data_IF_857386773839
#
_entry.id   IF_857386773839
#
_cell.length_a   1.000
_cell.length_b   1.000
_cell.length_c   1.000
_cell.angle_alpha   90.00
_cell.angle_beta   90.00
_cell.angle_gamma   90.00
#
_symmetry.space_group_name_H-M   'P 1'
#
loop_
_entity.id
_entity.type
_entity.pdbx_description
1 polymer ?
#
# COMPACT_ATOMS: atom_id res chain seq x y z
N UNK A 1 -5.64 6.72 6.02
CA UNK A 1 -4.61 7.64 5.48
C UNK A 1 -3.18 7.11 5.33
N UNK A 2 -2.28 7.22 4.42
CA UNK A 2 -1.45 7.25 3.50
C UNK A 2 -0.08 7.93 3.33
N UNK A 3 1.36 8.00 3.27
CA UNK A 3 1.99 8.88 2.87
C UNK A 3 2.64 8.06 1.73
N UNK A 4 3.42 8.91 0.33
CA UNK A 4 3.32 8.34 -0.03
C UNK A 4 5.45 8.31 0.17
N UNK A 5 5.74 7.22 0.25
CA UNK A 5 7.41 7.07 0.18
C UNK A 5 8.19 7.50 -0.90
N UNK A 6 7.79 7.86 -1.77
CA UNK A 6 8.84 7.90 -3.14
C UNK A 6 7.99 7.21 -4.03
N UNK A 7 9.01 7.49 -5.26
CA UNK A 7 8.91 6.26 -6.46
C UNK A 7 10.11 5.47 -6.82
N UNK A 8 9.65 4.37 -7.48
CA UNK A 8 10.56 3.66 -7.56
C UNK A 8 10.40 2.46 -8.74
N UNK A 9 11.26 2.99 -10.12
CA UNK A 9 11.44 1.90 -11.22
C UNK A 9 9.56 2.17 -11.94
N UNK A 10 9.08 3.77 -11.44
CA UNK A 10 7.49 3.95 -12.37
C UNK A 10 6.26 3.40 -11.40
N UNK A 11 6.89 3.20 -10.22
CA UNK A 11 5.48 2.65 -9.22
C UNK A 11 5.56 3.66 -7.64
N UNK A 12 4.71 4.16 -7.05
CA UNK A 12 4.83 4.49 -6.11
C UNK A 12 4.51 3.82 -4.94
N UNK A 13 5.56 4.24 -3.60
CA UNK A 13 5.16 3.31 -2.50
C UNK A 13 4.24 4.64 -1.53
N UNK A 14 3.14 4.16 -0.59
CA UNK A 14 2.23 4.58 0.00
C UNK A 14 2.73 3.44 1.63
N UNK A 15 2.35 4.12 2.64
CA UNK A 15 2.53 3.60 4.12
C UNK A 15 1.09 3.56 4.36
N UNK A 16 0.23 2.72 4.90
CA UNK A 16 -1.08 2.58 5.05
C UNK A 16 -0.76 2.00 6.58
N UNK A 17 -2.11 2.11 7.17
CA UNK A 17 -2.64 1.61 8.27
C UNK A 17 -2.86 -0.36 8.23
N UNK A 18 -3.45 -0.57 7.05
CA UNK A 18 -4.25 -1.63 7.01
C UNK A 18 -3.51 -1.87 5.16
N UNK A 19 -3.16 -2.46 5.00
CA UNK A 19 -2.96 -3.19 3.75
C UNK A 19 -4.21 -3.95 2.96
N UNK A 20 -4.74 -4.88 3.56
CA UNK A 20 -5.78 -5.51 3.26
C UNK A 20 -7.26 -4.57 2.71
N UNK A 21 -7.19 -4.00 4.23
CA UNK A 21 -8.42 -2.94 3.85
C UNK A 21 -8.08 -1.88 2.94
N UNK A 22 -7.14 -1.59 2.56
CA UNK A 22 -6.61 -0.30 1.29
C UNK A 22 -6.63 -1.23 -0.16
N UNK A 23 -6.32 -2.31 -0.12
CA UNK A 23 -6.77 -3.08 -1.14
C UNK A 23 -8.46 -3.13 -1.46
N UNK A 24 -9.21 -3.14 -0.38
CA UNK A 24 -10.57 -3.01 -1.11
C UNK A 24 -11.19 -2.19 -1.22
N UNK A 25 -10.48 -0.67 -0.96
CA UNK A 25 -10.61 0.32 -1.09
C UNK A 25 -10.48 0.62 -2.51
N UNK A 26 -9.17 0.03 -2.89
CA UNK A 26 -9.07 0.49 -4.41
C UNK A 26 -9.83 -0.56 -5.12
N UNK A 27 -9.89 -1.94 -5.37
CA UNK A 27 -10.99 -2.34 -5.95
C UNK A 27 -12.57 -1.98 -6.01
N UNK A 28 -12.67 -0.98 -4.83
CA UNK A 28 -14.53 -0.68 -5.05
C UNK A 28 -14.57 1.01 -5.97
N UNK A 29 -12.86 1.72 -5.91
CA UNK A 29 -12.72 2.74 -6.96
C UNK A 29 -11.91 1.80 -8.51
N UNK A 30 -12.59 0.73 -8.51
CA UNK A 30 -11.82 0.53 -9.81
C UNK A 30 -10.73 0.10 -10.42
N UNK A 31 -9.75 -0.29 -9.33
CA UNK A 31 -8.11 -0.41 -9.30
C UNK A 31 -8.63 -1.81 -9.20
N UNK A 32 -7.30 -2.16 -9.54
CA UNK A 32 -6.97 -3.78 -9.79
C UNK A 32 -6.04 -4.26 -8.14
N UNK A 33 -5.68 -5.35 -7.82
CA UNK A 33 -5.05 -5.50 -6.98
C UNK A 33 -4.37 -6.44 -7.20
N UNK A 34 -3.09 -6.79 -7.57
CA UNK A 34 -2.11 -7.44 -8.18
C UNK A 34 -1.13 -8.77 -7.25
N UNK A 35 -0.91 -7.87 -6.15
CA UNK A 35 -0.56 -8.85 -5.10
C UNK A 35 -1.49 -8.50 -3.61
N UNK A 36 -2.35 -9.77 -2.99
CA UNK A 36 -2.79 -9.67 -2.30
C UNK A 36 -2.19 -9.25 -0.77
N UNK A 37 -2.62 -8.44 0.05
CA UNK A 37 -1.87 -8.34 1.32
C UNK A 37 -0.91 -9.68 1.68
N UNK A 38 -0.18 -9.34 2.55
CA UNK A 38 0.64 -10.64 2.67
C UNK A 38 2.08 -10.43 3.64
N UNK A 39 2.94 -10.48 4.47
CA UNK A 39 3.96 -10.16 4.74
C UNK A 39 4.80 -10.73 3.34
N UNK A 40 5.78 -9.78 3.79
CA UNK A 40 6.94 -9.85 2.45
C UNK A 40 8.01 -11.06 2.86
N UNK A 41 8.44 -11.81 1.71
CA UNK A 41 9.22 -13.24 1.87
C UNK A 41 10.26 -13.22 2.93
N UNK A 42 10.28 -13.86 4.36
CA UNK A 42 11.83 -13.72 5.29
C UNK A 42 11.25 -12.96 6.01
N UNK A 43 9.92 -11.94 6.61
CA UNK A 43 9.82 -10.83 6.90
C UNK A 43 8.44 -11.09 7.58
N UNK A 44 8.47 -9.49 8.66
CA UNK A 44 6.51 -9.86 9.27
C UNK A 44 5.72 -8.18 8.74
N UNK A 45 6.88 -7.44 7.68
CA UNK A 45 5.90 -6.28 7.22
C UNK A 45 4.83 -6.95 6.00
N UNK A 46 3.72 -6.32 6.10
CA UNK A 46 2.54 -6.62 5.20
C UNK A 46 2.78 -5.54 4.23
N UNK A 47 3.01 -6.36 3.18
CA UNK A 47 2.66 -4.88 1.51
C UNK A 47 1.33 -5.93 1.16
N UNK A 48 1.50 -5.05 -0.05
CA UNK A 48 0.15 -4.90 -1.50
C UNK A 48 0.77 -4.54 -2.40
N UNK A 49 0.38 -4.64 -3.56
CA UNK A 49 0.77 -4.34 -4.91
C UNK A 49 -0.64 -4.45 -5.44
N UNK A 50 -1.12 -3.10 -6.06
CA UNK A 50 -2.36 -2.69 -6.54
C UNK A 50 -2.05 -1.42 -7.64
N UNK A 51 -3.02 -1.77 -8.44
CA UNK A 51 -2.83 -0.51 -9.90
C UNK A 51 -4.16 0.27 -9.73
N UNK A 52 -3.84 1.80 -9.70
CA UNK A 52 -5.11 2.78 -9.59
C UNK A 52 -6.19 2.59 -11.28
N UNK A 53 -7.42 2.94 -11.43
CA UNK A 53 -7.43 2.57 -12.66
C UNK A 53 -7.14 3.42 -13.75
N UNK A 54 -6.07 4.44 -13.41
CA UNK A 54 -5.59 4.87 -14.41
C UNK A 54 -4.17 4.02 -15.03
N UNK A 55 -4.18 3.29 -14.22
CA UNK A 55 -3.15 1.77 -14.23
C UNK A 55 -1.81 2.28 -13.68
N UNK A 56 -1.98 3.46 -12.83
CA UNK A 56 -0.26 3.71 -11.80
C UNK A 56 -0.41 2.26 -10.91
N UNK A 57 1.17 1.60 -10.81
CA UNK A 57 1.40 1.21 -10.20
C UNK A 57 1.66 1.33 -8.51
N UNK A 58 1.35 0.99 -7.41
CA UNK A 58 1.55 1.31 -5.87
C UNK A 58 1.35 0.09 -5.07
N UNK A 59 2.73 0.11 -4.34
CA UNK A 59 3.14 -0.75 -3.69
C UNK A 59 2.54 -0.39 -2.29
N UNK A 60 1.72 -0.98 -1.21
CA UNK A 60 1.08 -0.37 0.14
C UNK A 60 2.01 -1.26 1.13
N UNK A 61 2.44 -0.19 2.01
CA UNK A 61 3.60 -1.08 3.03
C UNK A 61 2.46 -0.65 4.04
N UNK A 62 2.19 -1.49 4.87
CA UNK A 62 1.11 -1.88 6.64
C UNK A 62 2.70 -0.87 7.35
N UNK A 63 2.11 -0.03 8.06
CA UNK A 63 2.92 0.70 9.01
C UNK A 63 1.97 1.08 10.21
N UNK A 64 1.93 0.22 10.87
CA UNK A 64 0.52 0.59 12.20
C UNK A 64 0.25 2.09 12.55
N UNK A 65 2.03 2.51 12.68
CA UNK A 65 2.32 3.84 13.43
C UNK A 65 2.41 5.13 12.62
N UNK A 66 1.62 5.01 11.32
CA UNK A 66 2.00 5.44 9.91
C UNK A 66 1.83 6.71 10.25
N UNK A 67 0.45 6.95 10.95
CA UNK A 67 -0.19 8.29 10.95
C UNK A 67 0.82 9.05 12.47
N UNK A 68 0.39 7.91 13.53
CA UNK A 68 1.05 8.06 15.00
C UNK A 68 2.84 8.68 15.11
N UNK A 69 3.66 7.88 13.86
CA UNK A 69 4.80 8.13 14.19
C UNK A 69 5.23 10.14 13.93
N UNK A 70 4.74 10.56 13.01
CA UNK A 70 4.73 11.90 12.46
C UNK A 70 4.02 12.20 13.75
N UNK A 71 3.07 12.51 14.70
CA UNK A 71 2.85 13.36 15.42
C UNK A 71 3.08 13.23 17.13
N UNK A 72 4.39 12.39 16.82
CA UNK A 72 4.59 12.28 18.57
C UNK A 72 5.69 13.04 18.16
#
# INVERSE_FOLDING_TARGET
DSYELGTAYGHIALSVDNAAEACERIRQNGGNVTREAGPVKGGTTVIAFVEDPDGYKIELIEEKDAGKGLGN
#
